data_IF_044098808181
#
_entry.id   IF_044098808181
#
_cell.length_a   1.000
_cell.length_b   1.000
_cell.length_c   1.000
_cell.angle_alpha   90.00
_cell.angle_beta   90.00
_cell.angle_gamma   90.00
#
_symmetry.space_group_name_H-M   'P 1'
#
loop_
_entity.id
_entity.type
_entity.pdbx_description
1 polymer ?
#
# COMPACT_ATOMS: atom_id res chain seq x y z
N UNK A 1 1.01 -31.37 -4.56
CA UNK A 1 1.03 -30.39 -5.51
C UNK A 1 2.81 -30.28 -5.98
N UNK A 2 2.45 -30.19 -7.36
CA UNK A 2 4.08 -29.68 -7.66
C UNK A 2 4.43 -28.02 -7.51
N UNK A 3 5.12 -27.93 -6.55
CA UNK A 3 5.83 -26.47 -6.18
C UNK A 3 6.12 -25.97 -7.91
N UNK A 4 5.24 -24.86 -7.53
CA UNK A 4 5.77 -23.99 -9.06
C UNK A 4 7.43 -23.54 -8.78
N UNK A 5 8.13 -22.92 -9.60
CA UNK A 5 9.23 -22.43 -9.48
C UNK A 5 9.03 -20.48 -9.61
N UNK A 6 9.14 -19.88 -8.92
CA UNK A 6 8.78 -18.42 -9.04
C UNK A 6 9.76 -18.40 -10.08
N UNK A 7 9.46 -17.56 -11.23
CA UNK A 7 10.72 -17.01 -11.72
C UNK A 7 10.88 -15.51 -11.39
N UNK A 8 12.00 -15.04 -11.68
CA UNK A 8 12.48 -13.55 -11.43
C UNK A 8 13.14 -13.03 -12.41
N UNK A 9 12.16 -12.07 -13.34
CA UNK A 9 12.96 -11.36 -14.72
C UNK A 9 12.97 -9.75 -14.34
N UNK A 10 13.92 -9.18 -14.60
CA UNK A 10 14.22 -7.62 -14.73
C UNK A 10 13.14 -7.06 -15.89
N UNK A 11 13.01 -5.74 -15.46
CA UNK A 11 11.58 -5.27 -16.63
C UNK A 11 12.42 -5.30 -18.22
N UNK A 12 11.57 -5.75 -18.87
CA UNK A 12 11.54 -5.44 -20.72
C UNK A 12 10.47 -5.11 -21.14
N UNK A 13 10.33 -4.92 -22.22
CA UNK A 13 9.54 -5.81 -23.19
C UNK A 13 8.92 -7.19 -23.41
N UNK A 14 10.14 -7.97 -23.40
CA UNK A 14 10.12 -9.31 -23.60
C UNK A 14 9.14 -9.65 -22.26
N UNK A 15 9.69 -9.57 -21.06
CA UNK A 15 9.61 -9.65 -19.60
C UNK A 15 7.95 -9.30 -19.70
N UNK A 16 7.47 -8.10 -20.09
CA UNK A 16 6.12 -7.64 -20.44
C UNK A 16 4.82 -8.73 -21.16
N UNK A 17 5.43 -9.25 -22.14
CA UNK A 17 4.71 -10.09 -22.47
C UNK A 17 4.39 -11.55 -22.24
N UNK A 18 6.07 -11.50 -21.81
CA UNK A 18 5.39 -12.99 -20.57
C UNK A 18 5.00 -12.66 -20.01
N UNK A 19 4.64 -11.49 -19.16
CA UNK A 19 3.43 -10.96 -18.05
C UNK A 19 2.16 -11.50 -18.19
N UNK A 20 2.15 -10.72 -19.54
CA UNK A 20 0.59 -10.43 -19.98
C UNK A 20 0.03 -11.98 -20.67
N UNK A 21 0.71 -12.98 -21.46
CA UNK A 21 0.79 -14.08 -21.71
C UNK A 21 0.28 -14.84 -20.31
N UNK A 22 0.81 -14.73 -19.39
CA UNK A 22 0.39 -15.60 -17.89
C UNK A 22 -0.67 -15.60 -17.66
N UNK A 23 -1.01 -13.73 -17.73
CA UNK A 23 -1.81 -13.37 -17.13
C UNK A 23 -3.24 -13.30 -17.99
N UNK A 24 -2.85 -13.42 -19.13
CA UNK A 24 -4.68 -13.84 -20.48
C UNK A 24 -4.64 -15.60 -20.13
N UNK A 25 -3.81 -16.35 -19.39
CA UNK A 25 -4.50 -17.71 -19.03
C UNK A 25 -4.69 -17.38 -17.81
N UNK A 26 -4.89 -16.63 -17.11
CA UNK A 26 -5.85 -16.44 -16.22
C UNK A 26 -4.31 -16.74 -15.00
N UNK A 27 -3.35 -16.59 -14.75
CA UNK A 27 -2.29 -16.69 -13.98
C UNK A 27 -2.08 -15.23 -13.26
N UNK A 28 -1.31 -15.18 -12.27
CA UNK A 28 -1.08 -13.97 -11.15
C UNK A 28 0.53 -13.97 -11.29
N UNK A 29 1.32 -12.57 -11.45
CA UNK A 29 2.27 -12.18 -12.05
C UNK A 29 2.64 -11.10 -10.71
N UNK A 30 3.86 -11.02 -10.26
CA UNK A 30 4.35 -9.71 -9.28
C UNK A 30 4.55 -8.50 -10.10
N UNK A 31 4.45 -7.54 -10.19
CA UNK A 31 4.31 -6.62 -11.22
C UNK A 31 5.05 -5.15 -10.17
N UNK A 32 5.85 -4.37 -10.71
CA UNK A 32 6.45 -3.37 -10.19
C UNK A 32 5.80 -2.05 -10.09
N UNK A 33 5.33 -1.15 -9.34
CA UNK A 33 4.70 -0.11 -9.14
C UNK A 33 5.27 1.11 -8.58
N UNK A 34 5.40 2.08 -8.92
CA UNK A 34 6.07 3.43 -7.82
C UNK A 34 5.59 3.47 -6.36
N UNK A 35 4.49 2.93 -5.90
CA UNK A 35 3.90 2.73 -4.65
C UNK A 35 4.33 1.43 -4.06
N UNK A 36 4.18 0.22 -4.14
CA UNK A 36 3.86 -0.49 -3.86
C UNK A 36 4.27 -1.82 -4.76
N UNK A 37 5.14 -3.07 -5.21
CA UNK A 37 4.70 -4.62 -5.29
C UNK A 37 3.22 -4.94 -5.63
N UNK A 38 2.47 -4.62 -7.06
CA UNK A 38 1.39 -5.45 -7.09
C UNK A 38 1.54 -6.71 -7.63
N UNK A 39 0.55 -7.63 -6.96
CA UNK A 39 0.17 -9.25 -7.56
C UNK A 39 -1.03 -9.21 -8.44
N UNK A 40 -0.47 -8.66 -9.53
CA UNK A 40 -1.64 -8.65 -10.90
C UNK A 40 -2.17 -9.76 -11.55
N UNK A 41 -3.08 -9.49 -11.81
CA UNK A 41 -4.17 -10.66 -12.54
C UNK A 41 -5.19 -9.63 -13.61
N UNK A 42 -6.00 -10.06 -14.30
CA UNK A 42 -7.05 -9.91 -15.36
C UNK A 42 -8.67 -9.61 -14.30
N UNK A 43 -8.34 -7.87 -14.25
CA UNK A 43 -9.45 -7.52 -13.14
C UNK A 43 -11.08 -8.19 -13.49
N UNK A 44 -11.52 -8.60 -14.68
CA UNK A 44 -12.83 -8.86 -15.54
C UNK A 44 -12.76 -10.59 -15.22
N UNK A 45 -11.29 -11.16 -15.00
CA UNK A 45 -11.44 -13.20 -14.47
C UNK A 45 -12.16 -12.91 -13.32
N UNK A 46 -13.06 -13.57 -13.05
CA UNK A 46 -13.38 -14.17 -11.45
C UNK A 46 -12.38 -15.32 -11.31
N UNK A 47 -12.08 -16.07 -11.74
CA UNK A 47 -11.23 -17.20 -11.59
C UNK A 47 -9.33 -16.75 -11.11
N UNK A 48 -8.82 -16.12 -11.91
CA UNK A 48 -7.96 -15.23 -11.88
C UNK A 48 -7.58 -14.16 -11.02
N UNK A 49 -8.83 -13.48 -10.07
CA UNK A 49 -9.29 -13.06 -8.87
C UNK A 49 -8.68 -13.19 -7.70
N UNK A 50 -9.92 -14.59 -7.95
CA UNK A 50 -9.90 -15.61 -6.97
C UNK A 50 -8.34 -16.02 -6.17
N UNK A 51 -7.39 -16.25 -7.39
CA UNK A 51 -5.84 -16.46 -7.31
C UNK A 51 -5.51 -16.34 -6.46
N UNK A 52 -5.90 -14.32 -6.65
CA UNK A 52 -4.60 -13.79 -5.79
C UNK A 52 -4.99 -13.74 -4.56
N UNK A 53 -6.29 -14.09 -4.13
CA UNK A 53 -6.44 -13.99 -2.46
C UNK A 53 -6.13 -15.62 -2.74
N UNK A 54 -5.86 -16.45 -3.08
CA UNK A 54 -5.05 -17.77 -2.67
C UNK A 54 -3.66 -17.68 -2.29
N UNK A 55 -3.36 -17.22 -3.58
CA UNK A 55 -1.91 -16.66 -3.37
C UNK A 55 -1.32 -16.13 -2.40
N UNK A 56 -2.31 -14.94 -1.53
CA UNK A 56 -1.87 -14.46 -0.28
C UNK A 56 -2.15 -14.89 1.03
N UNK A 57 -3.20 -15.90 0.37
CA UNK A 57 -3.52 -16.44 2.30
C UNK A 57 -4.76 -15.23 2.43
N UNK A 58 -5.49 -14.27 1.97
CA UNK A 58 -6.13 -12.96 1.97
C UNK A 58 -7.74 -13.64 1.78
N UNK A 59 -8.62 -13.05 3.05
CA UNK A 59 -9.92 -13.09 2.91
C UNK A 59 -10.35 -12.36 1.80
N UNK A 60 -11.56 -12.89 1.30
CA UNK A 60 -12.27 -12.51 -0.71
C UNK A 60 -12.88 -11.05 -0.28
N UNK A 61 -12.94 -11.15 1.11
CA UNK A 61 -14.68 -9.66 0.90
C UNK A 61 -13.54 -8.57 1.60
N UNK A 62 -12.16 -8.32 0.84
CA UNK A 62 -11.71 -6.90 0.43
C UNK A 62 -11.60 -6.48 -0.64
N UNK A 63 -11.91 -5.51 -1.13
CA UNK A 63 -12.04 -4.97 -2.71
C UNK A 63 -10.64 -4.96 -3.12
N UNK A 64 -10.37 -5.33 -4.56
CA UNK A 64 -9.46 -4.91 -4.90
C UNK A 64 -9.57 -3.68 -5.87
N UNK A 65 -8.07 -3.00 -6.23
CA UNK A 65 -7.60 -1.63 -6.84
C UNK A 65 -7.86 -2.50 -8.48
N UNK A 66 -8.10 -1.71 -9.28
CA UNK A 66 -7.83 -2.49 -10.66
C UNK A 66 -6.73 -0.94 -11.33
N UNK A 67 -6.23 -1.33 -11.93
CA UNK A 67 -5.35 -0.57 -12.65
C UNK A 67 -5.44 -0.64 -14.10
N UNK A 68 -5.12 0.84 -14.68
CA UNK A 68 -5.41 0.73 -15.87
C UNK A 68 -4.05 2.00 -16.58
N UNK A 69 -3.51 1.43 -17.75
CA UNK A 69 -2.88 2.25 -18.17
C UNK A 69 -2.92 3.62 -18.95
N UNK A 70 -4.65 3.59 -19.52
CA UNK A 70 -4.69 5.02 -20.16
C UNK A 70 -6.21 5.35 -19.48
N UNK A 71 -6.64 6.83 -19.99
CA UNK A 71 -7.86 7.13 -19.48
C UNK A 71 -8.92 6.77 -19.77
N UNK A 72 -8.57 5.81 -20.95
CA UNK A 72 -9.79 5.56 -22.37
C UNK A 72 -10.02 4.14 -21.59
N UNK A 73 -9.46 3.78 -20.69
CA UNK A 73 -9.75 2.36 -20.12
C UNK A 73 -10.67 2.41 -18.71
N UNK A 74 -11.12 3.47 -18.35
CA UNK A 74 -11.72 4.35 -17.27
C UNK A 74 -13.39 4.09 -17.91
N UNK A 75 -13.95 4.38 -18.75
CA UNK A 75 -15.49 4.29 -18.66
C UNK A 75 -16.22 2.82 -18.75
N UNK A 76 -15.70 2.00 -19.72
CA UNK A 76 -15.89 0.70 -20.01
C UNK A 76 -15.70 -0.16 -17.88
N UNK A 77 -15.15 0.36 -17.04
CA UNK A 77 -15.28 -0.16 -15.89
C UNK A 77 -16.33 0.69 -14.96
N UNK A 78 -16.58 1.78 -15.11
CA UNK A 78 -17.74 2.29 -14.03
C UNK A 78 -18.96 3.09 -14.63
N UNK A 79 -19.51 3.28 -13.85
CA UNK A 79 -21.16 3.76 -14.69
C UNK A 79 -21.16 5.21 -14.46
N UNK A 80 -20.41 5.95 -14.09
CA UNK A 80 -20.03 6.99 -14.17
C UNK A 80 -18.98 7.46 -13.52
N UNK A 81 -18.83 8.93 -14.49
CA UNK A 81 -17.33 9.18 -14.29
C UNK A 81 -18.10 11.32 -13.35
N UNK A 82 -17.71 11.27 -12.01
CA UNK A 82 -17.93 12.88 -11.67
C UNK A 82 -16.78 13.77 -12.58
N UNK A 83 -17.04 15.07 -13.19
CA UNK A 83 -16.34 16.30 -13.38
C UNK A 83 -15.38 16.43 -12.76
N UNK A 84 -15.45 16.18 -11.42
CA UNK A 84 -13.85 16.49 -10.53
C UNK A 84 -13.29 15.65 -10.44
N UNK A 85 -13.69 14.56 -10.64
CA UNK A 85 -12.71 13.25 -10.64
C UNK A 85 -12.15 13.33 -12.10
N UNK A 86 -12.19 13.71 -13.36
CA UNK A 86 -11.42 14.18 -14.42
C UNK A 86 -10.15 15.18 -14.21
N UNK A 87 -10.98 16.17 -14.29
CA UNK A 87 -9.79 17.33 -13.46
C UNK A 87 -8.79 16.79 -12.38
N UNK A 88 -9.01 15.31 -11.08
CA UNK A 88 -8.13 15.39 -10.31
C UNK A 88 -7.04 14.07 -11.20
N UNK A 89 -7.96 13.49 -12.58
CA UNK A 89 -7.22 12.45 -12.51
C UNK A 89 -6.41 12.92 -13.60
N UNK A 90 -6.62 14.58 -14.72
CA UNK A 90 -5.58 15.16 -15.15
C UNK A 90 -4.45 15.95 -14.74
N UNK A 91 -4.75 15.88 -13.36
CA UNK A 91 -3.43 16.48 -12.53
C UNK A 91 -2.45 14.95 -11.79
N UNK A 92 -3.46 14.31 -11.13
CA UNK A 92 -2.34 13.41 -10.47
C UNK A 92 -2.46 11.61 -11.50
N UNK A 93 -2.63 11.67 -12.44
CA UNK A 93 -2.77 10.72 -13.42
C UNK A 93 -1.95 10.77 -14.46
N UNK A 94 -1.22 9.81 -14.69
CA UNK A 94 -0.07 8.33 -13.86
C UNK A 94 0.09 9.15 -12.43
N UNK A 95 -0.04 8.40 -11.33
CA UNK A 95 0.16 8.75 -10.16
C UNK A 95 -0.21 7.58 -9.21
N UNK A 96 -0.12 7.86 -7.93
CA UNK A 96 -0.07 7.30 -6.16
C UNK A 96 -1.40 7.70 -5.82
N UNK A 97 -2.73 7.63 -6.99
CA UNK A 97 -3.77 8.32 -6.47
C UNK A 97 -5.13 6.99 -6.91
N UNK A 98 -5.95 6.61 -6.41
CA UNK A 98 -6.93 5.92 -6.19
C UNK A 98 -8.08 6.27 -6.48
N UNK A 99 -9.01 6.11 -7.12
CA UNK A 99 -10.23 6.97 -7.26
C UNK A 99 -11.78 5.81 -6.94
N UNK A 100 -12.11 5.87 -6.31
CA UNK A 100 -13.42 5.05 -6.55
C UNK A 100 -15.21 5.47 -7.17
N UNK A 101 -15.43 4.84 -7.65
CA UNK A 101 -16.37 4.82 -8.55
C UNK A 101 -17.48 3.71 -8.82
N UNK A 102 -18.83 3.83 -8.96
CA UNK A 102 -19.76 2.86 -9.15
C UNK A 102 -19.46 1.90 -10.35
N UNK A 103 -19.43 0.76 -9.73
CA UNK A 103 -18.68 -0.08 -10.81
C UNK A 103 -19.98 -0.48 -12.23
N UNK A 104 -19.33 -0.80 -13.26
CA UNK A 104 -19.70 -1.37 -14.08
C UNK A 104 -19.97 -3.03 -14.09
N UNK A 105 -21.09 -3.37 -14.82
CA UNK A 105 -21.20 -4.96 -14.67
C UNK A 105 -19.62 -5.55 -15.19
N UNK A 106 -19.01 -4.78 -16.11
CA UNK A 106 -17.28 -5.80 -16.45
C UNK A 106 -16.90 -5.98 -15.30
N UNK A 107 -17.05 -5.44 -13.62
CA UNK A 107 -16.13 -5.63 -12.67
C UNK A 107 -16.88 -6.48 -11.87
N UNK A 108 -16.24 -7.95 -12.03
CA UNK A 108 -16.88 -8.83 -10.92
C UNK A 108 -16.96 -8.98 -9.54
N UNK A 109 -18.24 -9.63 -9.20
CA UNK A 109 -18.44 -9.42 -7.32
C UNK A 109 -16.67 -9.84 -6.78
N UNK A 110 -15.92 -10.77 -7.10
CA UNK A 110 -14.21 -11.12 -6.62
C UNK A 110 -13.91 -10.21 -6.56
N UNK A 111 -13.85 -9.02 -7.20
CA UNK A 111 -12.78 -8.14 -7.81
C UNK A 111 -13.24 -6.52 -6.55
N UNK A 112 -14.35 -6.51 -6.54
CA UNK A 112 -15.25 -5.14 -5.78
C UNK A 112 -15.13 -5.83 -4.19
N UNK A 113 -15.15 -7.11 -4.22
CA UNK A 113 -15.55 -7.45 -2.53
C UNK A 113 -16.80 -7.50 -2.27
N UNK A 114 -17.84 -7.59 -3.37
CA UNK A 114 -19.08 -7.63 -3.13
C UNK A 114 -19.65 -5.94 -2.93
N UNK A 115 -18.98 -5.07 -3.07
CA UNK A 115 -19.60 -3.87 -3.41
C UNK A 115 -19.98 -3.68 -4.35
N UNK A 116 -20.71 -2.24 -4.81
CA UNK A 116 -21.63 -1.77 -5.82
C UNK A 116 -20.33 -0.48 -6.37
N UNK A 117 -19.10 -0.47 -6.06
CA UNK A 117 -18.39 0.56 -6.20
C UNK A 117 -16.55 -0.15 -6.90
N UNK A 118 -16.17 0.29 -7.47
CA UNK A 118 -14.89 -0.44 -7.97
C UNK A 118 -13.41 0.68 -7.53
N UNK A 119 -12.56 0.49 -7.07
CA UNK A 119 -11.37 1.66 -7.19
C UNK A 119 -10.80 1.19 -8.31
N UNK A 120 -10.05 2.38 -8.78
CA UNK A 120 -9.33 2.11 -10.07
C UNK A 120 -8.29 3.39 -9.95
N UNK A 121 -6.89 3.02 -10.73
CA UNK A 121 -5.99 3.57 -10.62
C UNK A 121 -5.24 3.62 -11.71
N UNK A 122 -4.45 4.55 -11.79
CA UNK A 122 -3.39 4.64 -13.16
C UNK A 122 -2.03 4.78 -12.81
N UNK A 123 -1.18 3.84 -12.42
CA UNK A 123 0.27 4.03 -11.68
C UNK A 123 0.96 4.60 -12.55
N UNK A 124 2.63 5.47 -12.39
CA UNK A 124 3.13 6.04 -12.51
C UNK A 124 3.95 5.20 -13.22
N UNK A 125 4.54 4.24 -12.97
CA UNK A 125 5.52 3.12 -13.21
C UNK A 125 5.49 2.88 -14.68
N UNK A 126 6.51 3.08 -15.69
CA UNK A 126 6.65 2.59 -17.05
C UNK A 126 6.36 1.47 -17.38
N UNK A 127 7.21 0.29 -15.57
CA UNK A 127 6.90 -1.19 -16.21
C UNK A 127 5.53 -1.57 -15.72
N UNK A 128 4.63 -0.50 -15.29
CA UNK A 128 3.27 -1.17 -14.80
C UNK A 128 2.90 -0.87 -16.28
N UNK A 129 2.78 0.00 -16.18
CA UNK A 129 1.88 0.67 -17.45
C UNK A 129 2.42 -0.34 -19.08
N UNK A 130 3.29 -0.54 -18.96
CA UNK A 130 3.91 -1.24 -20.51
C UNK A 130 3.39 -2.80 -20.02
N UNK A 131 3.28 -2.97 -18.93
CA UNK A 131 2.57 -4.71 -19.08
C UNK A 131 1.22 -4.90 -19.04
N UNK A 132 0.65 -3.25 -17.95
CA UNK A 132 -1.15 -3.50 -18.35
C UNK A 132 -1.35 -3.07 -19.92
N UNK A 133 -0.83 -2.49 -20.89
CA UNK A 133 -1.10 -2.47 -21.98
C UNK A 133 -0.56 -3.06 -22.76
N UNK A 134 0.49 -4.34 -22.78
CA UNK A 134 0.50 -5.26 -23.31
C UNK A 134 -0.49 -6.80 -23.19
N UNK A 135 -0.80 -6.38 -22.12
CA UNK A 135 -2.40 -7.44 -21.41
C UNK A 135 -3.40 -6.90 -22.41
N UNK A 136 -2.83 -5.88 -22.56
CA UNK A 136 -4.46 -5.35 -23.41
C UNK A 136 -5.86 -5.09 -22.73
N UNK A 137 -5.75 -5.60 -20.83
CA UNK A 137 -6.69 -5.20 -20.60
C UNK A 137 -6.59 -4.56 -18.84
N UNK A 138 -7.34 -4.88 -17.97
CA UNK A 138 -6.93 -3.75 -16.76
C UNK A 138 -6.89 -5.05 -15.84
N UNK A 139 -5.66 -4.63 -15.18
CA UNK A 139 -5.70 -5.62 -13.82
C UNK A 139 -5.91 -5.14 -12.52
N UNK A 140 -6.46 -6.40 -12.02
CA UNK A 140 -6.80 -6.46 -10.31
C UNK A 140 -5.10 -6.55 -9.62
N UNK A 141 -4.86 -5.33 -8.95
CA UNK A 141 -3.49 -5.91 -8.19
C UNK A 141 -3.16 -5.29 -6.64
N UNK A 142 -3.89 -5.93 -5.27
CA UNK A 142 -3.18 -5.81 -4.36
C UNK A 142 -1.68 -5.80 -4.20
N UNK A 143 -1.15 -5.12 -3.19
CA UNK A 143 0.31 -5.72 -2.93
C UNK A 143 0.88 -6.78 -2.71
N UNK A 144 1.78 -7.19 -3.37
CA UNK A 144 2.62 -8.54 -3.30
C UNK A 144 3.15 -9.65 -2.03
N UNK A 145 2.34 -9.30 -0.80
CA UNK A 145 2.83 -9.74 0.24
C UNK A 145 1.91 -10.78 0.77
N UNK A 146 2.61 -11.43 1.23
CA UNK A 146 1.45 -12.75 2.47
C UNK A 146 0.57 -11.66 2.88
N UNK A 147 -1.01 -11.96 3.33
CA UNK A 147 -2.13 -11.49 4.05
C UNK A 147 -0.89 -11.02 5.50
N UNK A 148 -1.07 -9.88 5.42
CA UNK A 148 -1.22 -9.24 7.04
C UNK A 148 0.75 -8.63 7.40
N UNK A 149 1.91 -9.54 6.29
CA UNK A 149 2.73 -8.32 6.42
C UNK A 149 2.84 -7.36 6.06
N UNK A 150 3.96 -6.82 6.29
CA UNK A 150 4.90 -5.49 5.71
C UNK A 150 4.82 -5.20 4.12
N UNK A 151 4.06 -4.29 3.25
CA UNK A 151 3.75 -3.97 1.64
C UNK A 151 5.85 -4.54 1.00
N UNK A 152 5.46 -5.26 0.24
CA UNK A 152 7.18 -5.54 -0.43
C UNK A 152 7.21 -3.90 -1.35
N UNK A 153 8.31 -3.01 -0.93
CA UNK A 153 9.01 -2.03 -1.99
C UNK A 153 9.89 -2.76 -2.97
N UNK A 154 10.67 -3.65 -3.00
CA UNK A 154 11.63 -4.72 -3.94
C UNK A 154 11.07 -5.65 -4.86
N UNK A 155 11.62 -5.93 -5.20
CA UNK A 155 10.65 -7.30 -6.20
C UNK A 155 11.76 -8.74 -5.22
N UNK A 156 12.81 -8.26 -4.61
CA UNK A 156 13.11 -9.67 -3.38
C UNK A 156 12.44 -9.85 -2.45
N UNK A 157 11.58 -8.51 -1.98
CA UNK A 157 10.31 -8.69 -0.82
C UNK A 157 9.56 -9.29 -1.33
N UNK A 158 9.06 -9.29 -2.82
CA UNK A 158 8.20 -9.97 -3.48
C UNK A 158 8.28 -11.65 -3.59
N UNK A 159 9.70 -11.67 -4.15
CA UNK A 159 10.41 -13.44 -3.52
C UNK A 159 10.14 -13.93 -2.58
N UNK A 160 10.48 -13.28 -1.44
CA UNK A 160 10.56 -13.50 -0.12
C UNK A 160 9.15 -14.24 0.33
N UNK A 161 7.88 -13.30 -0.30
CA UNK A 161 6.53 -13.52 0.26
C UNK A 161 5.78 -14.69 -0.81
N UNK A 162 6.25 -14.97 -2.22
CA UNK A 162 5.70 -14.97 -2.83
C UNK A 162 6.51 -16.69 -3.42
N UNK A 163 7.08 -16.62 -3.77
CA UNK A 163 8.16 -17.92 -3.82
C UNK A 163 7.35 -19.26 -3.60
N UNK A 164 7.11 -20.18 -5.32
CA UNK A 164 6.22 -20.87 -5.19
C UNK A 164 4.96 -21.41 -4.93
N UNK A 165 4.39 -19.36 -5.33
CA UNK A 165 2.89 -19.65 -5.12
C UNK A 165 2.36 -18.53 -6.47
N UNK A 166 3.46 -17.98 -7.50
CA UNK A 166 3.16 -17.48 -8.63
C UNK A 166 4.00 -17.83 -9.59
N UNK A 167 3.88 -17.72 -10.70
CA UNK A 167 5.08 -18.33 -11.80
C UNK A 167 6.25 -17.20 -12.25
N UNK A 168 5.31 -16.05 -11.72
CA UNK A 168 6.68 -14.61 -12.33
C UNK A 168 6.40 -13.68 -11.36
N UNK A 169 7.23 -13.02 -11.13
CA UNK A 169 7.85 -11.21 -10.89
C UNK A 169 8.75 -10.77 -11.80
N UNK A 170 8.00 -9.70 -12.07
CA UNK A 170 8.95 -8.75 -12.53
C UNK A 170 9.76 -7.50 -11.74
N UNK A 171 10.98 -7.63 -12.09
CA UNK A 171 11.56 -6.57 -11.18
C UNK A 171 12.00 -5.42 -12.05
N UNK A 172 11.21 -4.15 -11.47
CA UNK A 172 11.38 -2.83 -11.56
C UNK A 172 11.97 -1.69 -10.89
N UNK A 173 13.01 -2.40 -10.07
CA UNK A 173 13.33 -1.57 -9.37
C UNK A 173 12.85 -1.70 -7.87
N UNK A 174 13.68 -0.71 -6.81
CA UNK A 174 12.70 -0.21 -5.92
C UNK A 174 11.36 0.69 -6.38
N UNK A 175 10.70 0.84 -5.18
CA UNK A 175 9.32 1.54 -5.62
C UNK A 175 10.24 2.94 -4.56
N UNK A 176 9.68 3.95 -5.61
CA UNK A 176 9.80 5.04 -5.14
C UNK A 176 9.25 6.15 -4.26
N UNK A 177 7.69 5.29 -3.71
CA UNK A 177 6.30 6.35 -2.89
C UNK A 177 7.24 5.28 -1.63
N UNK A 178 6.81 4.15 -1.77
CA UNK A 178 7.23 3.33 -0.32
C UNK A 178 5.68 2.81 0.26
N UNK A 179 4.92 3.88 0.14
CA UNK A 179 3.63 2.76 0.16
C UNK A 179 2.46 3.48 -0.23
N UNK A 180 1.39 3.26 0.10
CA UNK A 180 0.45 2.41 -1.08
C UNK A 180 -0.32 3.81 -1.26
N UNK A 181 -0.91 4.03 -2.73
CA UNK A 181 -1.48 5.13 -3.21
C UNK A 181 -2.90 5.88 -1.80
N UNK A 182 -2.73 7.16 -2.30
CA UNK A 182 -4.00 7.70 -1.70
C UNK A 182 -5.59 6.95 -2.44
N UNK A 183 -6.57 6.89 -1.39
CA UNK A 183 -7.88 6.38 -1.85
C UNK A 183 -8.69 7.63 -1.62
N UNK A 184 -9.16 7.77 -2.60
CA UNK A 184 -10.42 8.86 -2.40
C UNK A 184 -11.75 8.03 -2.72
N UNK A 185 -13.39 8.91 -2.60
CA UNK A 185 -14.51 8.78 -2.89
C UNK A 185 -14.93 9.99 -3.56
N UNK A 186 -16.20 10.71 -4.08
CA UNK A 186 -16.62 11.33 -4.19
C UNK A 186 -17.94 11.56 -3.35
N UNK A 187 -17.88 12.28 -2.27
CA UNK A 187 -19.67 12.58 -1.60
C UNK A 187 -20.13 13.70 -2.21
N UNK A 188 -19.61 14.40 -2.89
CA UNK A 188 -20.51 15.55 -3.41
C UNK A 188 -19.40 16.26 -4.70
N UNK A 189 -20.28 16.90 -5.61
CA UNK A 189 -19.95 17.35 -6.79
C UNK A 189 -18.45 17.96 -6.57
N UNK A 190 -18.12 18.82 -5.54
CA UNK A 190 -17.06 19.58 -5.47
C UNK A 190 -16.46 19.35 -4.15
N UNK A 191 -16.32 17.90 -4.01
CA UNK A 191 -15.70 17.27 -2.53
C UNK A 191 -15.25 15.97 -2.46
N UNK A 192 -14.34 15.74 -2.38
CA UNK A 192 -13.90 14.01 -1.98
C UNK A 192 -13.45 13.68 -1.12
N UNK A 193 -13.67 12.31 -0.39
CA UNK A 193 -13.17 12.11 0.93
C UNK A 193 -12.04 10.85 0.96
N UNK A 194 -10.81 11.21 1.53
CA UNK A 194 -9.74 10.48 1.65
C UNK A 194 -9.67 9.47 2.40
N UNK A 195 -10.14 8.11 1.99
CA UNK A 195 -10.08 7.04 3.00
C UNK A 195 -9.12 6.42 3.07
N UNK A 196 -7.61 6.53 2.99
CA UNK A 196 -6.80 5.69 2.75
C UNK A 196 -5.76 7.29 2.41
N UNK A 197 -4.84 7.66 3.31
CA UNK A 197 -4.04 8.74 3.17
C UNK A 197 -2.64 8.17 1.76
N UNK A 198 -2.00 9.12 1.15
CA UNK A 198 -0.73 8.50 0.19
C UNK A 198 -0.16 9.17 -0.03
N UNK A 199 0.57 9.16 -1.60
CA UNK A 199 1.29 9.82 -1.84
C UNK A 199 0.67 11.71 -2.55
N UNK A 200 -0.55 11.02 -2.70
CA UNK A 200 -1.30 12.76 -2.77
C UNK A 200 -2.06 13.04 -2.21
N UNK A 201 -1.49 13.84 -1.29
CA UNK A 201 -2.22 14.74 0.48
C UNK A 201 -3.27 15.24 -0.16
N UNK A 202 -4.13 15.67 1.18
CA UNK A 202 -5.28 16.44 1.35
C UNK A 202 -4.72 18.23 0.77
N UNK A 203 -3.78 18.35 1.21
CA UNK A 203 -3.50 20.13 0.71
C UNK A 203 -3.04 20.08 -0.42
N UNK A 204 -2.62 18.88 -1.17
CA UNK A 204 -2.85 18.86 -2.70
C UNK A 204 -3.58 18.71 -2.54
N UNK A 205 -4.90 18.06 -2.89
CA UNK A 205 -6.22 17.98 -3.22
C UNK A 205 -7.42 19.16 -3.22
N UNK A 206 -6.47 19.90 -2.40
CA UNK A 206 -7.47 21.45 -1.63
C UNK A 206 -6.96 22.28 -2.73
N UNK A 207 -6.47 22.31 -3.39
CA UNK A 207 -6.13 23.52 -4.66
C UNK A 207 -7.30 23.00 -5.66
N UNK A 208 -7.95 21.58 -5.71
CA UNK A 208 -8.91 22.09 -6.40
C UNK A 208 -10.58 21.54 -6.43
N UNK A 209 -10.66 21.23 -5.10
CA UNK A 209 -11.76 20.57 -4.40
C UNK A 209 -11.96 20.83 -2.86
N UNK A 210 -12.77 20.22 -1.99
CA UNK A 210 -12.99 20.03 -0.71
C UNK A 210 -12.51 19.14 -0.18
N UNK A 211 -11.31 18.64 0.72
CA UNK A 211 -10.87 17.98 0.30
C UNK A 211 -11.10 16.94 2.25
N UNK A 212 -12.06 16.24 2.65
CA UNK A 212 -12.26 15.52 3.58
C UNK A 212 -11.16 14.32 4.33
N UNK A 213 -10.44 14.41 4.92
CA UNK A 213 -10.29 13.13 5.61
C UNK A 213 -10.80 11.97 6.79
N UNK A 214 -11.40 11.02 5.78
CA UNK A 214 -12.31 10.08 6.68
C UNK A 214 -11.98 9.96 8.42
N UNK A 215 -12.25 10.01 9.28
CA UNK A 215 -12.18 9.68 10.99
C UNK A 215 -11.24 8.61 11.11
N UNK A 216 -11.38 7.45 10.11
CA UNK A 216 -11.36 6.04 10.36
C UNK A 216 -9.42 5.77 9.83
N UNK A 217 -9.02 7.33 8.86
CA UNK A 217 -8.12 6.94 8.92
C UNK A 217 -6.62 6.94 10.56
N UNK A 218 -7.32 8.24 11.50
CA UNK A 218 -6.22 7.85 12.08
C UNK A 218 -7.19 7.85 13.77
N UNK A 219 -7.95 6.64 13.58
CA UNK A 219 -8.83 5.57 14.51
C UNK A 219 -8.55 4.47 13.99
N UNK A 220 -9.20 3.63 14.80
CA UNK A 220 -9.72 2.33 14.57
C UNK A 220 -11.62 2.04 14.01
N UNK A 221 -11.72 1.51 13.20
CA UNK A 221 -12.97 1.69 12.16
C UNK A 221 -13.88 0.92 13.51
N UNK A 222 -15.17 0.88 13.81
CA UNK A 222 -15.95 0.31 14.60
C UNK A 222 -15.82 -1.06 13.87
N UNK A 223 -16.53 -2.10 15.00
CA UNK A 223 -16.63 -3.22 14.71
C UNK A 223 -17.46 -3.24 14.09
N UNK A 224 -17.50 -4.26 12.36
CA UNK A 224 -18.36 -4.85 11.79
C UNK A 224 -19.21 -3.27 10.87
N UNK A 225 -17.76 -2.40 10.91
CA UNK A 225 -17.97 -1.31 9.80
C UNK A 225 -17.90 -1.83 8.19
N UNK A 226 -18.70 -1.79 7.52
CA UNK A 226 -18.21 -1.87 5.80
C UNK A 226 -17.59 -0.69 5.22
N UNK A 227 -16.52 -1.66 5.25
CA UNK A 227 -15.02 -1.02 4.61
C UNK A 227 -15.31 -1.10 2.93
N UNK A 228 -14.89 0.54 2.55
CA UNK A 228 -14.93 1.04 1.21
C UNK A 228 -13.59 0.95 0.48
N UNK A 229 -12.90 0.67 1.18
CA UNK A 229 -11.15 1.08 1.07
C UNK A 229 -10.39 -0.39 0.95
N UNK A 230 -9.17 -0.96 0.59
CA UNK A 230 -8.77 -1.41 0.52
C UNK A 230 -7.83 -1.41 2.19
N UNK A 231 -7.26 -2.04 3.01
CA UNK A 231 -6.26 -2.28 4.00
C UNK A 231 -7.25 -1.82 5.36
N UNK A 232 -7.81 -1.23 5.78
CA UNK A 232 -8.85 -1.00 6.61
C UNK A 232 -9.88 -1.94 7.31
N UNK A 233 -9.63 -2.96 6.63
CA UNK A 233 -10.96 -4.19 7.60
C UNK A 233 -9.68 -4.80 8.54
N UNK A 234 -8.35 -5.48 8.19
CA UNK A 234 -7.79 -6.49 8.83
C UNK A 234 -6.53 -5.94 9.57
N UNK A 235 -5.98 -6.63 10.28
CA UNK A 235 -4.83 -6.25 10.73
C UNK A 235 -3.50 -6.22 9.62
N UNK A 236 -2.98 -4.82 9.05
CA UNK A 236 -2.43 -4.89 7.76
C UNK A 236 -1.31 -4.55 8.33
N UNK A 237 0.08 -4.21 7.46
CA UNK A 237 1.37 -3.87 7.11
C UNK A 237 2.26 -4.67 8.87
N UNK A 238 2.30 -5.60 9.46
CA UNK A 238 2.41 -5.84 10.64
C UNK A 238 3.24 -6.92 10.27
N UNK A 239 4.68 -6.30 11.24
CA UNK A 239 6.06 -7.11 11.45
C UNK A 239 5.84 -8.12 12.69
N UNK A 240 6.69 -9.36 12.68
CA UNK A 240 6.13 -10.31 13.43
C UNK A 240 6.15 -9.51 15.37
N UNK A 241 7.49 -8.35 15.02
CA UNK A 241 7.59 -7.67 16.22
C UNK A 241 6.40 -7.12 16.65
N UNK A 242 6.15 -6.59 17.74
CA UNK A 242 5.44 -5.27 18.78
C UNK A 242 5.73 -4.19 18.48
N UNK A 243 4.97 -3.38 17.68
CA UNK A 243 5.50 -1.61 17.28
C UNK A 243 4.74 -0.89 18.05
N UNK A 244 5.37 0.07 17.98
CA UNK A 244 5.49 1.08 19.64
C UNK A 244 5.37 2.81 19.10
N UNK A 245 4.53 3.41 19.07
CA UNK A 245 4.61 4.58 17.95
C UNK A 245 5.14 5.43 19.59
N UNK A 246 6.37 6.20 19.68
CA UNK A 246 6.73 7.26 20.77
C UNK A 246 6.75 8.17 20.43
N UNK A 247 5.99 9.11 21.45
CA UNK A 247 5.65 10.58 20.94
C UNK A 247 6.33 11.30 21.22
N UNK A 248 7.99 11.30 20.93
CA UNK A 248 8.94 12.04 21.30
C UNK A 248 9.64 12.20 20.04
N UNK A 249 10.55 13.01 19.68
CA UNK A 249 11.42 13.46 19.07
C UNK A 249 13.09 13.45 19.29
N UNK A 250 13.76 13.62 18.01
CA UNK A 250 15.60 13.92 18.34
C UNK A 250 15.65 12.82 19.64
N UNK A 251 16.58 14.33 20.28
CA UNK A 251 17.72 13.13 21.48
C UNK A 251 16.67 12.65 22.49
N UNK A 252 15.54 13.30 22.73
CA UNK A 252 14.36 12.55 23.61
C UNK A 252 13.41 11.61 23.25
N UNK A 253 13.68 11.21 21.91
CA UNK A 253 13.27 9.85 21.46
C UNK A 253 14.60 8.90 21.65
N UNK A 254 15.27 9.24 21.20
CA UNK A 254 16.77 8.06 21.29
C UNK A 254 16.87 8.00 22.80
N UNK A 255 17.35 8.82 24.26
CA UNK A 255 17.07 8.87 25.28
C UNK A 255 16.20 7.81 25.79
N UNK A 256 14.93 7.85 25.88
CA UNK A 256 14.03 6.91 26.10
C UNK A 256 13.64 5.94 25.39
N UNK A 257 14.18 5.64 24.47
CA UNK A 257 14.34 4.46 23.67
C UNK A 257 15.83 3.60 24.40
N UNK A 258 16.80 3.85 24.88
CA UNK A 258 17.96 3.54 25.68
C UNK A 258 17.44 3.69 26.67
N UNK A 259 16.74 3.99 27.46
CA UNK A 259 15.79 3.31 28.99
C UNK A 259 15.28 2.45 29.13
N UNK A 260 14.53 2.10 27.94
CA UNK A 260 13.55 1.33 27.56
C UNK A 260 13.95 -0.02 27.05
N UNK A 261 14.77 -0.03 26.47
CA UNK A 261 16.00 -0.78 25.30
C UNK A 261 15.77 -2.21 26.25
N UNK A 262 15.31 -3.52 25.44
CA UNK A 262 15.40 -4.98 25.73
C UNK A 262 15.95 -5.53 25.05
N UNK A 263 16.72 -7.10 25.12
CA UNK A 263 16.73 -7.97 23.77
C UNK A 263 16.18 -8.04 22.95
N UNK A 264 16.82 -7.92 21.45
CA UNK A 264 15.72 -7.56 20.39
C UNK A 264 14.94 -6.34 19.69
N UNK A 265 15.05 -5.32 21.11
CA UNK A 265 14.61 -4.04 20.50
C UNK A 265 15.28 -3.66 19.04
N UNK A 266 14.59 -2.59 18.39
CA UNK A 266 15.04 -1.81 17.30
C UNK A 266 14.06 -0.80 17.25
N UNK A 267 14.81 0.69 17.11
CA UNK A 267 14.49 1.62 17.14
C UNK A 267 14.44 2.43 15.60
N UNK A 268 13.20 2.89 14.89
CA UNK A 268 13.39 3.63 14.52
C UNK A 268 13.35 5.58 14.38
N UNK A 269 14.43 6.23 14.32
CA UNK A 269 14.71 7.44 14.47
C UNK A 269 14.60 8.35 12.94
N UNK A 270 14.18 9.15 13.23
CA UNK A 270 14.38 10.62 11.80
C UNK A 270 15.80 10.95 11.76
N UNK A 271 16.63 11.33 12.97
CA UNK A 271 18.20 11.11 12.83
C UNK A 271 18.89 10.13 13.06
N UNK A 272 20.35 10.35 12.54
CA UNK A 272 21.29 9.19 12.70
C UNK A 272 21.41 8.73 14.27
N UNK A 273 21.49 8.06 14.67
CA UNK A 273 22.37 7.58 16.04
C UNK A 273 23.11 6.72 16.50
N UNK A 274 24.35 6.94 16.22
CA UNK A 274 25.17 5.84 16.39
C UNK A 274 25.32 4.36 17.69
N UNK A 275 24.13 4.09 17.62
CA UNK A 275 24.35 2.78 18.33
C UNK A 275 22.98 1.79 17.46
N UNK A 276 23.67 0.67 18.00
CA UNK A 276 23.25 -0.92 16.97
C UNK A 276 22.09 -0.58 17.01
N UNK A 277 20.82 -0.45 17.93
CA UNK A 277 19.43 -0.57 17.68
C UNK A 277 18.90 0.24 17.39
N UNK A 278 19.38 1.25 16.25
CA UNK A 278 18.45 2.75 15.79
C UNK A 278 19.27 2.44 14.50
N UNK A 279 17.80 2.34 13.67
CA UNK A 279 17.82 2.70 11.91
C UNK A 279 17.53 4.08 11.92
N UNK A 280 17.67 4.76 10.55
CA UNK A 280 17.56 5.51 10.05
C UNK A 280 16.48 5.62 9.90
N UNK A 281 15.36 5.95 9.86
CA UNK A 281 13.89 6.35 9.51
C UNK A 281 13.38 7.30 8.45
N UNK A 282 14.53 7.80 8.34
CA UNK A 282 14.32 9.06 7.43
C UNK A 282 14.20 10.42 7.63
N UNK A 283 14.79 11.81 7.52
CA UNK A 283 14.65 12.95 7.69
C UNK A 283 13.58 13.97 7.81
N UNK A 284 12.83 13.52 6.52
CA UNK A 284 11.50 13.86 5.43
C UNK A 284 10.31 13.01 5.89
N UNK A 285 9.13 13.44 5.64
CA UNK A 285 7.99 12.15 5.49
C UNK A 285 8.02 11.03 4.89
N UNK A 286 8.70 12.21 3.52
CA UNK A 286 9.26 11.32 2.30
C UNK A 286 9.63 10.23 2.52
N UNK A 287 11.30 10.32 2.79
CA UNK A 287 12.07 9.44 3.53
C UNK A 287 11.55 8.36 4.25
N UNK A 288 10.91 8.76 4.77
CA UNK A 288 9.95 8.00 5.58
C UNK A 288 8.76 7.02 5.25
N UNK A 289 7.77 7.70 4.48
CA UNK A 289 7.32 6.41 3.17
C UNK A 289 8.03 6.28 2.80
N UNK A 290 9.13 6.27 2.23
CA UNK A 290 10.18 5.22 1.23
C UNK A 290 10.38 3.96 2.13
N UNK A 291 11.34 4.16 3.31
CA UNK A 291 11.71 3.42 3.85
C UNK A 291 10.91 2.35 4.85
N UNK A 292 10.10 2.84 5.23
CA UNK A 292 8.89 1.94 5.94
C UNK A 292 8.59 0.60 5.69
N UNK A 293 8.06 0.12 5.11
CA UNK A 293 8.13 -1.26 5.17
C UNK A 293 9.14 -1.57 4.78
N UNK A 294 10.35 -1.71 4.06
CA UNK A 294 11.98 -1.89 3.98
C UNK A 294 12.18 -2.04 5.36
N UNK A 295 11.93 -1.65 6.63
CA UNK A 295 12.30 -1.32 7.77
C UNK A 295 11.78 -2.30 8.48
N UNK A 296 10.75 -2.60 8.46
CA UNK A 296 9.74 -3.20 9.25
C UNK A 296 10.11 -4.99 8.72
N UNK A 297 10.64 -5.18 7.30
CA UNK A 297 10.53 -6.81 6.67
C UNK A 297 12.23 -6.04 7.19
N UNK A 298 13.06 -5.55 7.54
CA UNK A 298 14.35 -5.57 8.08
C UNK A 298 14.39 -6.06 9.44
N UNK A 299 13.48 -5.59 9.99
CA UNK A 299 13.05 -5.93 12.04
C UNK A 299 12.77 -7.67 11.49
N UNK A 300 11.95 -8.04 10.94
CA UNK A 300 11.88 -8.99 10.99
C UNK A 300 12.68 -10.18 10.44
N UNK A 301 13.67 -10.23 9.88
CA UNK A 301 14.72 -10.74 9.05
C UNK A 301 15.58 -10.54 10.21
N UNK A 302 16.12 -9.66 11.07
CA UNK A 302 16.76 -9.40 12.51
C UNK A 302 16.48 -10.38 13.34
N UNK A 303 15.02 -10.62 13.46
CA UNK A 303 14.55 -11.55 14.57
C UNK A 303 13.73 -10.32 15.71
N UNK A 304 13.80 -9.18 15.78
CA UNK A 304 13.56 -7.90 16.19
C UNK A 304 11.99 -8.67 17.09
N UNK A 305 12.04 -8.26 18.22
CA UNK A 305 10.60 -8.35 19.20
C UNK A 305 10.03 -7.24 19.20
N UNK A 306 10.65 -6.26 18.90
CA UNK A 306 10.07 -4.90 19.59
C UNK A 306 10.31 -3.69 18.99
N UNK A 307 9.95 -2.83 18.13
CA UNK A 307 10.13 -1.68 17.45
C UNK A 307 9.69 -0.26 18.23
N UNK A 308 10.45 0.22 17.96
CA UNK A 308 10.13 1.89 18.39
C UNK A 308 10.29 2.59 17.60
N UNK A 309 8.95 3.33 17.48
CA UNK A 309 9.28 4.36 16.27
C UNK A 309 9.38 5.80 16.45
N UNK A 310 9.60 6.57 16.04
CA UNK A 310 9.85 8.37 16.44
C UNK A 310 8.26 8.65 15.61
N UNK A 311 8.10 9.39 16.34
CA UNK A 311 6.65 9.72 16.11
C UNK A 311 6.71 10.69 14.32
N UNK A 312 5.58 10.31 13.27
CA UNK A 312 5.77 10.45 12.60
C UNK A 312 4.93 11.84 12.41
N UNK A 313 4.96 12.80 11.45
CA UNK A 313 4.17 14.29 10.99
C UNK A 313 2.69 13.22 10.81
N UNK A 314 1.84 14.42 10.97
CA UNK A 314 0.23 13.52 10.75
C UNK A 314 -0.35 14.66 9.17
N UNK A 315 0.88 15.42 8.76
CA UNK A 315 0.61 15.91 7.77
C UNK A 315 1.38 15.83 6.72
N UNK A 316 0.60 16.06 5.28
CA UNK A 316 1.28 15.51 4.04
C UNK A 316 1.43 13.98 3.99
N UNK A 317 2.15 13.55 3.51
CA UNK A 317 2.47 12.10 3.25
C UNK A 317 2.77 11.52 4.20
N UNK A 318 3.37 11.95 5.74
CA UNK A 318 3.56 12.01 7.24
C UNK A 318 2.33 11.27 7.50
N UNK A 319 1.14 11.73 6.98
CA UNK A 319 -0.37 11.40 7.78
C UNK A 319 -0.43 9.71 6.81
N UNK A 320 0.12 9.42 5.71
CA UNK A 320 0.09 8.10 5.53
C UNK A 320 1.19 7.23 6.24
N UNK A 321 2.36 7.60 6.81
CA UNK A 321 3.33 7.06 7.50
C UNK A 321 2.65 6.63 8.89
N UNK A 322 2.32 7.69 9.16
CA UNK A 322 1.84 7.70 10.38
C UNK A 322 0.57 6.58 10.66
N UNK A 323 -0.66 6.53 9.42
CA UNK A 323 -1.86 5.87 9.23
C UNK A 323 -0.54 4.36 8.62
N UNK A 324 -0.23 4.23 8.35
CA UNK A 324 0.30 2.36 8.33
C UNK A 324 1.29 1.49 9.63
N UNK A 325 1.72 2.75 10.53
CA UNK A 325 2.15 2.67 11.75
C UNK A 325 0.92 2.07 12.62
N UNK A 326 -0.03 2.79 12.58
CA UNK A 326 -0.84 2.28 13.40
C UNK A 326 -1.63 0.99 13.00
N UNK A 327 -1.72 0.78 11.89
CA UNK A 327 -2.67 -0.36 11.34
C UNK A 327 -1.40 -1.47 11.74
N UNK A 328 -0.12 -1.33 11.51
CA UNK A 328 1.74 -2.44 12.29
C UNK A 328 0.97 -2.52 13.36
N UNK A 329 0.72 -1.27 14.79
CA UNK A 329 0.55 -1.54 15.40
C UNK A 329 -0.75 -1.93 16.04
N UNK A 330 -1.57 -2.72 15.52
CA UNK A 330 -2.85 -2.38 15.74
C UNK A 330 -2.93 -4.03 17.23
N UNK A 331 -2.50 -4.08 17.49
CA UNK A 331 -2.81 -5.06 18.99
C UNK A 331 -2.22 -4.35 20.31
N UNK A 332 -1.54 -3.44 20.48
CA UNK A 332 -0.97 -2.75 21.31
C UNK A 332 -0.55 -1.13 20.85
N UNK A 333 -2.21 -0.58 20.89
CA UNK A 333 -1.95 0.83 21.10
C UNK A 333 -1.68 1.64 22.12
N UNK A 334 -0.43 1.59 22.37
CA UNK A 334 0.11 2.82 23.25
C UNK A 334 0.86 3.52 22.27
N UNK A 335 0.07 4.98 22.66
CA UNK A 335 0.62 6.47 22.94
C UNK A 335 2.01 6.51 24.04
N UNK A 336 2.91 5.70 24.12
CA UNK A 336 3.72 6.40 24.74
C UNK A 336 4.10 7.88 25.22
N UNK A 337 3.07 8.45 25.78
CA UNK A 337 3.71 9.97 26.30
C UNK A 337 4.84 9.46 27.34
N UNK A 338 6.09 10.41 27.43
CA UNK A 338 7.07 11.09 28.10
C UNK A 338 6.21 11.59 29.06
N UNK A 339 6.38 10.91 30.47
CA UNK A 339 6.41 11.88 31.87
C UNK A 339 6.71 13.00 31.25
N UNK A 340 5.61 14.18 31.52
CA UNK A 340 5.92 15.86 31.54
C UNK A 340 6.68 15.58 33.06
N UNK A 341 8.11 15.98 32.80
CA UNK A 341 8.94 16.57 33.74
C UNK A 341 8.47 18.04 34.08
N UNK A 342 8.17 17.80 35.36
CA UNK A 342 7.66 18.85 36.18
C UNK A 342 8.40 20.43 35.82
N UNK A 343 8.13 20.92 35.04
CA UNK A 343 9.27 22.38 34.95
C UNK A 343 9.04 23.15 36.80
#
# INVERSE_FOLDING_TARGET
MTRLNTELLPFSEQSAKKAAEIMAAGGVVGIPTETVYGLAADARNEAAVRSIFEAKGRPQDNPLIVHISALEQLPPLVREIPELALKIAEKYWPGPLTMIFPKSDMIPAATSGGLDTVAVRMPESPAARAIIDACGFPLAAPSANLSGSPSPTTAQHVMNDMNGRIPLIIDGGECRCGVESTVLCFPAADRVRILRPGGVTAEMLSELCQADIDPAVTSEPPKGAKVMSPGMKYKHYSPKAEVFIVNAHGKQFGDWCMSHAAEGTLALSADPVEHGMFRCFGRDAAEQAHRLFALLREADDEGAKTIYVEMPSKEGIGLAVYNRLLRAAAVSYTHLTLPTSDL
#
